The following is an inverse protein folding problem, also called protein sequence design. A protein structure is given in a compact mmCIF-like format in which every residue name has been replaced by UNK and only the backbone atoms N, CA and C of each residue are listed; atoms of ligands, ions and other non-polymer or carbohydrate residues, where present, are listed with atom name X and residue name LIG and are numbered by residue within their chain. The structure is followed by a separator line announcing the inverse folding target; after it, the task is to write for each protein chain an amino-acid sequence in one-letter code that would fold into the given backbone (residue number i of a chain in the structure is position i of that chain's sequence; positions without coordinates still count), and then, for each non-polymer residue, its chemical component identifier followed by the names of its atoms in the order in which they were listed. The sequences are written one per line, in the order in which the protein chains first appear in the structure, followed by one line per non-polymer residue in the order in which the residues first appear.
data_IF_987620970492
#
_entry.id   IF_987620970492
#
_cell.length_a   1.000
_cell.length_b   1.000
_cell.length_c   1.000
_cell.angle_alpha   90.00
_cell.angle_beta   90.00
_cell.angle_gamma   90.00
#
_symmetry.space_group_name_H-M   'P 1'
#
loop_
_entity.id
_entity.type
_entity.pdbx_description
1 polymer ?
#
# COMPACT_ATOMS: atom_id res chain seq x y z
N UNK A 1 11.00 1.82 0.45
CA UNK A 1 12.00 2.22 -0.11
C UNK A 1 11.91 3.27 -0.42
N UNK A 2 12.97 4.08 -1.17
CA UNK A 2 13.29 5.49 -1.99
C UNK A 2 12.41 5.70 -3.26
N UNK A 3 11.62 4.42 -3.46
CA UNK A 3 10.85 4.47 -5.02
C UNK A 3 9.66 5.02 -4.20
N UNK A 4 9.58 4.72 -3.36
CA UNK A 4 7.69 5.91 -2.63
C UNK A 4 7.78 7.44 -2.86
N UNK A 5 9.13 7.86 -3.45
CA UNK A 5 8.88 9.46 -3.18
C UNK A 5 7.97 10.01 -4.30
N UNK A 6 7.82 9.42 -5.36
CA UNK A 6 6.81 9.40 -6.83
C UNK A 6 5.50 9.41 -6.48
N UNK A 7 5.13 8.11 -5.38
CA UNK A 7 4.11 8.11 -5.28
C UNK A 7 2.77 9.18 -4.16
N UNK A 8 4.06 9.83 -3.56
CA UNK A 8 3.50 10.85 -3.03
C UNK A 8 2.52 12.02 -3.35
N UNK A 9 2.83 12.19 -4.87
CA UNK A 9 2.60 13.49 -5.51
C UNK A 9 1.26 12.35 -6.20
N UNK A 10 1.31 11.15 -6.91
CA UNK A 10 0.19 10.33 -6.85
C UNK A 10 -1.20 10.04 -5.91
N UNK A 11 -0.74 9.71 -5.03
CA UNK A 11 -1.79 9.25 -3.60
C UNK A 11 -2.46 11.03 -3.35
N UNK A 12 -1.77 11.98 -2.93
CA UNK A 12 -2.30 13.73 -3.03
C UNK A 12 -3.16 13.59 -4.26
N UNK A 13 -2.84 13.23 -5.68
CA UNK A 13 -3.48 13.70 -6.79
C UNK A 13 -4.95 12.67 -7.21
N UNK A 14 -4.77 11.70 -6.72
CA UNK A 14 -5.42 10.56 -6.87
C UNK A 14 -6.45 11.05 -5.29
N UNK A 15 -6.70 10.70 -4.46
CA UNK A 15 -7.42 11.70 -3.12
C UNK A 15 -8.00 13.04 -3.76
N UNK A 16 -7.17 13.82 -4.24
CA UNK A 16 -8.03 14.84 -4.20
C UNK A 16 -9.31 15.13 -5.53
N UNK A 17 -8.47 14.60 -6.73
CA UNK A 17 -9.84 13.69 -7.90
C UNK A 17 -11.03 13.14 -7.39
N UNK A 18 -10.43 11.81 -6.55
CA UNK A 18 -11.50 11.52 -5.67
C UNK A 18 -12.83 12.30 -4.87
N UNK A 19 -11.77 12.90 -4.07
CA UNK A 19 -12.51 13.80 -3.03
C UNK A 19 -13.74 15.06 -3.70
N UNK A 20 -12.90 15.78 -4.76
CA UNK A 20 -13.51 17.33 -5.04
C UNK A 20 -13.76 17.16 -6.87
N UNK A 21 -13.60 16.03 -7.62
CA UNK A 21 -13.57 15.32 -8.67
C UNK A 21 -14.80 16.16 -9.37
N UNK A 22 -15.25 16.95 -9.81
CA UNK A 22 -16.82 17.29 -10.49
C UNK A 22 -17.32 16.09 -11.23
N UNK A 23 -16.54 15.21 -11.93
CA UNK A 23 -16.92 14.13 -12.30
C UNK A 23 -16.71 12.58 -11.84
N UNK A 24 -17.54 12.13 -11.37
CA UNK A 24 -17.10 10.59 -11.01
C UNK A 24 -15.51 9.81 -11.63
N UNK A 25 -14.99 10.09 -10.61
CA UNK A 25 -13.66 8.75 -11.46
C UNK A 25 -14.06 6.98 -11.88
N UNK A 26 -13.74 6.58 -12.81
CA UNK A 26 -13.68 5.31 -12.90
C UNK A 26 -12.86 4.75 -11.57
N UNK A 27 -11.69 4.92 -11.14
CA UNK A 27 -10.99 4.52 -10.31
C UNK A 27 -12.05 4.94 -9.03
N UNK A 28 -12.07 3.40 -8.32
CA UNK A 28 -13.04 3.07 -6.97
C UNK A 28 -12.45 2.89 -5.51
N UNK A 29 -10.69 1.97 -5.93
CA UNK A 29 -10.59 1.65 -4.98
C UNK A 29 -8.81 2.04 -5.07
N UNK A 30 -8.16 1.83 -4.01
CA UNK A 30 -6.62 2.16 -4.02
C UNK A 30 -5.92 1.22 -2.99
N UNK A 31 -5.09 0.31 -3.27
CA UNK A 31 -4.33 -0.24 -2.54
C UNK A 31 -2.73 0.36 -2.35
N UNK A 32 -1.99 0.62 -1.62
CA UNK A 32 -1.05 1.11 -1.48
C UNK A 32 -0.32 0.59 -0.51
N UNK A 33 0.31 -0.63 -1.18
CA UNK A 33 1.75 -0.95 0.18
C UNK A 33 2.91 -0.62 -0.41
N UNK A 34 3.29 0.09 0.56
CA UNK A 34 5.17 0.59 1.14
C UNK A 34 5.48 -0.75 1.74
N UNK A 35 6.52 -1.16 1.04
CA UNK A 35 7.37 -1.91 1.69
C UNK A 35 8.65 -1.56 1.78
N UNK A 36 9.44 -1.24 3.25
CA UNK A 36 10.80 -0.87 3.65
C UNK A 36 11.08 -1.91 3.93
N UNK A 37 13.01 -1.40 4.15
CA UNK A 37 13.69 -2.37 5.30
C UNK A 37 13.91 -1.64 6.58
N UNK A 38 13.99 -0.33 6.35
CA UNK A 38 14.72 0.67 7.44
C UNK A 38 13.30 1.33 7.95
N UNK A 39 13.61 1.37 9.44
CA UNK A 39 12.32 2.54 10.31
C UNK A 39 12.43 4.09 10.11
N UNK A 40 13.78 4.77 9.79
CA UNK A 40 13.86 6.07 9.29
C UNK A 40 13.59 6.22 7.93
N UNK A 41 13.16 5.82 6.97
CA UNK A 41 12.36 5.64 5.54
C UNK A 41 11.03 6.21 5.46
N UNK A 42 10.49 5.85 7.04
CA UNK A 42 9.29 6.17 7.39
C UNK A 42 8.82 7.90 7.66
N UNK A 43 9.40 8.81 8.13
CA UNK A 43 9.96 10.06 8.50
C UNK A 43 8.88 11.13 7.47
N UNK A 44 9.51 11.05 6.65
CA UNK A 44 9.25 12.33 5.74
C UNK A 44 7.79 11.95 5.13
N UNK A 45 7.21 11.04 5.24
CA UNK A 45 6.09 10.44 4.00
C UNK A 45 4.89 10.09 4.97
N UNK A 46 5.04 10.16 6.36
CA UNK A 46 4.25 9.67 7.65
C UNK A 46 2.98 10.86 7.02
N UNK A 47 3.16 12.01 7.43
CA UNK A 47 2.93 13.27 7.75
C UNK A 47 1.41 13.17 6.34
N UNK A 48 1.93 13.08 4.97
CA UNK A 48 0.90 12.70 4.06
C UNK A 48 0.35 11.82 4.08
N UNK A 49 0.91 10.80 4.28
CA UNK A 49 -0.26 9.46 4.54
C UNK A 49 -0.85 9.54 5.61
N UNK A 50 -0.51 9.87 6.79
CA UNK A 50 -1.62 10.31 7.96
C UNK A 50 -3.01 11.42 7.33
N UNK A 51 -2.83 12.57 6.35
CA UNK A 51 -3.51 13.11 5.99
C UNK A 51 -4.35 12.73 5.20
N UNK A 52 -4.10 11.85 4.40
CA UNK A 52 -5.02 11.26 3.15
C UNK A 52 -5.77 10.11 4.21
N UNK A 53 -5.16 9.48 5.20
CA UNK A 53 -6.07 8.76 5.67
C UNK A 53 -7.04 9.14 6.72
N UNK A 54 -6.86 9.92 7.20
CA UNK A 54 -8.13 11.01 8.33
C UNK A 54 -8.41 11.80 6.98
N UNK A 55 -8.32 11.91 6.08
CA UNK A 55 -9.58 12.93 5.21
C UNK A 55 -10.34 11.30 4.35
N UNK A 56 -9.88 10.04 4.09
CA UNK A 56 -10.66 9.18 3.32
C UNK A 56 -11.58 8.62 4.34
N UNK A 57 -12.70 9.26 4.34
CA UNK A 57 -14.01 8.57 5.42
C UNK A 57 -14.53 7.44 4.37
N UNK A 58 -14.63 7.05 3.39
CA UNK A 58 -14.90 6.07 2.28
C UNK A 58 -13.93 4.87 2.69
N UNK A 59 -12.50 5.56 2.87
CA UNK A 59 -11.51 4.13 2.76
C UNK A 59 -11.45 3.82 1.79
N UNK A 60 -11.49 4.32 0.71
CA UNK A 60 -10.71 4.45 -1.45
C UNK A 60 -9.67 4.23 -0.99
N UNK A 61 -8.77 4.54 -0.10
CA UNK A 61 -6.82 4.41 -0.52
C UNK A 61 -6.58 3.77 0.67
N UNK A 62 -6.69 2.40 1.22
CA UNK A 62 -6.42 1.74 1.83
C UNK A 62 -4.66 1.65 1.69
N UNK A 63 -3.67 2.17 2.87
CA UNK A 63 -2.60 1.99 3.11
C UNK A 63 -1.82 0.53 3.61
N UNK A 64 -1.00 -0.04 2.99
CA UNK A 64 -0.63 -1.39 4.15
C UNK A 64 1.12 -0.99 3.58
N UNK A 65 1.90 -0.41 5.42
CA UNK A 65 2.74 -0.58 5.59
C UNK A 65 3.96 -2.00 5.64
N UNK A 66 4.62 -1.78 5.32
CA UNK A 66 5.93 -3.49 5.68
C UNK A 66 6.70 -3.46 5.82
N UNK A 67 7.23 -3.82 7.13
CA UNK A 67 8.78 -3.29 7.58
C UNK A 67 9.69 -5.18 7.50
N UNK A 68 10.32 -5.12 6.55
CA UNK A 68 11.32 -6.29 6.21
C UNK A 68 12.57 -5.97 7.12
N UNK A 69 12.64 -5.17 7.79
CA UNK A 69 13.78 -5.10 8.84
C UNK A 69 14.14 -6.71 9.67
N UNK A 70 15.43 -6.69 9.94
CA UNK A 70 15.45 -8.31 11.21
C UNK A 70 15.16 -7.21 11.99
N UNK A 71 14.55 -7.79 12.92
CA UNK A 71 13.84 -6.71 14.25
C UNK A 71 13.91 -7.64 15.05
N UNK A 72 14.72 -7.44 16.11
CA UNK A 72 15.29 -8.48 17.41
C UNK A 72 13.93 -8.56 18.12
N UNK A 73 13.79 -9.84 18.56
CA UNK A 73 12.44 -10.32 19.35
C UNK A 73 11.93 -9.51 20.20
N UNK A 74 13.07 -8.45 21.07
CA UNK A 74 12.54 -8.10 22.36
C UNK A 74 12.04 -6.26 21.43
N UNK A 75 12.55 -5.94 20.54
CA UNK A 75 11.92 -4.48 20.27
C UNK A 75 10.60 -5.11 19.43
N UNK A 76 10.58 -6.10 18.56
CA UNK A 76 9.27 -6.57 18.14
C UNK A 76 8.09 -6.60 18.96
N UNK A 77 8.45 -7.11 20.52
CA UNK A 77 7.66 -7.27 21.46
C UNK A 77 7.24 -5.97 22.27
N UNK A 78 8.24 -5.14 22.24
CA UNK A 78 7.91 -3.91 22.62
C UNK A 78 6.83 -3.08 21.59
N UNK A 79 7.18 -3.32 20.57
CA UNK A 79 6.20 -2.46 19.27
C UNK A 79 5.38 -3.44 19.21
N UNK A 80 4.77 -4.55 19.45
CA UNK A 80 3.36 -5.01 19.39
C UNK A 80 2.52 -4.78 20.58
N UNK A 81 2.94 -4.89 22.21
CA UNK A 81 2.70 -3.86 23.20
C UNK A 81 2.47 -2.99 23.38
N UNK A 82 3.30 -1.44 22.44
CA UNK A 82 2.58 -0.67 22.27
C UNK A 82 1.65 -0.04 21.49
N UNK A 83 1.54 -0.90 20.19
CA UNK A 83 0.94 -0.54 19.74
C UNK A 83 -0.65 -1.17 19.87
N UNK A 84 -0.81 -2.28 20.55
CA UNK A 84 -2.19 -3.15 21.05
C UNK A 84 -2.70 -1.97 21.81
N UNK A 85 -2.40 -0.89 22.59
CA UNK A 85 -2.81 -0.19 23.26
C UNK A 85 -3.12 1.44 22.91
N UNK A 86 -2.23 1.71 21.43
CA UNK A 86 -2.45 2.94 20.81
C UNK A 86 -3.47 3.37 20.13
N UNK A 87 -3.87 4.51 19.69
CA UNK A 87 -4.88 5.16 18.82
C UNK A 87 -4.37 5.18 17.36
N UNK A 88 -2.73 4.76 17.35
CA UNK A 88 -1.73 4.61 15.74
C UNK A 88 -1.09 4.05 16.32
N UNK A 89 -0.46 3.14 14.57
CA UNK A 89 0.74 2.89 14.75
C UNK A 89 1.67 3.44 14.97
N UNK A 90 2.27 2.84 16.38
CA UNK A 90 4.02 3.43 17.11
C UNK A 90 5.15 3.71 15.91
N UNK A 91 5.00 3.06 14.92
CA UNK A 91 6.07 3.49 13.77
C UNK A 91 5.80 4.70 12.55
N UNK A 92 4.68 4.17 12.37
CA UNK A 92 4.61 4.90 11.09
C UNK A 92 3.52 6.53 11.12
N UNK A 93 2.32 6.06 12.91
CA UNK A 93 1.34 7.09 12.88
C UNK A 93 0.31 6.91 12.30
N UNK A 94 -0.14 5.89 11.67
CA UNK A 94 -1.18 5.83 10.75
C UNK A 94 -2.46 4.97 11.62
N UNK A 95 -3.11 4.97 11.36
CA UNK A 95 -4.29 4.20 12.39
C UNK A 95 -3.80 2.63 11.66
N UNK A 96 -3.83 1.97 10.48
CA UNK A 96 -3.45 0.75 10.01
C UNK A 96 -1.95 0.47 10.17
N UNK A 97 -1.99 -0.91 10.86
CA UNK A 97 -0.49 -1.17 11.83
C UNK A 97 0.35 -1.33 11.03
N UNK A 98 1.34 -1.69 11.11
CA UNK A 98 2.22 -1.92 10.06
C UNK A 98 2.96 -3.46 10.53
N UNK A 99 2.96 -3.87 9.12
CA UNK A 99 3.18 -5.69 9.03
C UNK A 99 4.78 -5.37 9.02
N UNK A 100 4.92 -6.93 9.53
CA UNK A 100 6.01 -7.25 10.00
C UNK A 100 6.33 -8.37 8.89
N UNK A 101 7.90 -8.12 8.51
CA UNK A 101 8.23 -9.21 7.10
C UNK A 101 7.52 -9.09 5.60
N UNK A 102 7.81 -9.88 4.81
CA UNK A 102 7.24 -9.60 3.71
C UNK A 102 5.87 -9.65 3.12
N UNK A 103 5.12 -8.85 2.37
CA UNK A 103 4.09 -9.55 1.95
C UNK A 103 3.76 -10.46 1.40
N UNK A 104 2.62 -11.32 1.69
CA UNK A 104 2.23 -12.41 0.86
C UNK A 104 1.93 -11.97 -0.04
N UNK A 105 2.00 -11.85 -1.55
CA UNK A 105 1.79 -11.29 -2.77
C UNK A 105 0.47 -12.30 -3.09
N UNK A 106 0.36 -13.74 -3.14
CA UNK A 106 -0.07 -14.37 -3.36
C UNK A 106 -2.11 -14.55 -2.67
N UNK A 107 -1.67 -14.13 -1.45
CA UNK A 107 -2.96 -13.87 -0.88
C UNK A 107 -3.96 -12.38 -1.01
N UNK A 108 -2.60 -11.31 -1.02
CA UNK A 108 -2.98 -9.67 -1.53
C UNK A 108 -3.75 -10.49 -3.14
N UNK A 109 -3.24 -10.92 -4.03
CA UNK A 109 -4.20 -10.65 -5.18
C UNK A 109 -5.26 -11.42 -5.01
N UNK A 110 -5.10 -13.08 -4.52
CA UNK A 110 -6.32 -13.11 -4.52
C UNK A 110 -7.55 -12.63 -3.56
N UNK A 111 -7.18 -11.72 -2.54
CA UNK A 111 -8.12 -11.21 -1.51
C UNK A 111 -8.63 -9.82 -2.51
N UNK A 112 -7.84 -9.29 -3.45
CA UNK A 112 -8.39 -7.79 -4.63
C UNK A 112 -9.34 -8.50 -5.56
N UNK A 113 -8.77 -9.69 -5.90
CA UNK A 113 -9.44 -10.31 -7.13
C UNK A 113 -11.15 -10.62 -6.56
N UNK A 114 -11.12 -11.76 -5.22
CA UNK A 114 -12.46 -11.23 -4.75
C UNK A 114 -12.76 -10.55 -4.07
N UNK A 115 -12.44 -9.89 -3.66
CA UNK A 115 -13.64 -9.09 -3.16
C UNK A 115 -14.50 -7.75 -4.45
N UNK A 116 -13.36 -7.75 -5.56
CA UNK A 116 -13.93 -6.55 -6.79
C UNK A 116 -14.33 -7.18 -8.03
N UNK A 117 -14.17 -8.65 -7.89
CA UNK A 117 -14.76 -9.12 -9.42
C UNK A 117 -16.29 -9.19 -9.44
N UNK A 118 -16.67 -8.49 -11.02
CA UNK A 118 -16.07 -8.56 -11.71
C UNK A 118 -15.33 -6.89 -12.09
N UNK A 119 -14.01 -6.76 -12.31
CA UNK A 119 -13.77 -5.89 -12.47
C UNK A 119 -11.88 -5.80 -13.38
N UNK A 120 -11.16 -4.61 -13.09
CA UNK A 120 -9.91 -4.22 -13.73
C UNK A 120 -9.47 -3.87 -12.98
N UNK A 121 -8.20 -3.84 -11.94
CA UNK A 121 -6.94 -3.80 -11.39
C UNK A 121 -5.40 -3.21 -11.87
N UNK A 122 -5.40 -1.70 -12.40
CA UNK A 122 -3.81 -1.43 -12.46
C UNK A 122 -3.13 -1.79 -11.51
N UNK A 123 -2.02 -2.21 -11.39
CA UNK A 123 -0.51 -2.73 -10.70
C UNK A 123 0.92 -1.92 -11.14
N UNK A 124 0.62 -1.01 -10.52
CA UNK A 124 2.04 0.33 -10.69
C UNK A 124 3.03 -0.06 -9.37
N UNK A 125 4.35 -0.35 -9.80
CA UNK A 125 5.55 -0.35 -8.95
C UNK A 125 6.71 0.30 -9.29
N UNK A 126 7.47 1.35 -8.09
CA UNK A 126 8.29 1.65 -8.39
C UNK A 126 8.96 0.85 -7.41
N UNK A 127 10.84 0.55 -7.06
CA UNK A 127 11.59 -0.43 -6.33
C UNK A 127 12.14 -1.31 -6.89
N UNK A 128 12.58 -2.23 -6.20
CA UNK A 128 13.61 -3.44 -6.66
C UNK A 128 13.30 -4.21 -7.80
N UNK A 129 14.48 -4.21 -8.55
CA UNK A 129 14.03 -5.18 -10.13
C UNK A 129 12.94 -6.67 -9.42
N UNK A 130 13.69 -7.23 -8.78
CA UNK A 130 13.33 -8.55 -8.61
C UNK A 130 12.05 -8.38 -7.92
N UNK A 131 11.76 -7.55 -7.07
CA UNK A 131 9.88 -7.38 -6.77
C UNK A 131 9.26 -7.03 -7.88
N UNK A 132 9.89 -5.65 -8.91
CA UNK A 132 8.99 -5.61 -9.56
C UNK A 132 8.67 -6.73 -11.05
N UNK A 133 9.72 -7.78 -10.85
CA UNK A 133 9.73 -9.03 -11.63
C UNK A 133 8.70 -10.22 -10.85
N UNK A 134 8.35 -9.96 -9.83
CA UNK A 134 7.76 -10.71 -8.93
C UNK A 134 6.14 -10.87 -8.98
N UNK A 135 5.79 -9.40 -8.85
CA UNK A 135 4.69 -8.72 -8.86
C UNK A 135 4.11 -8.94 -10.24
N UNK A 136 4.46 -8.61 -11.97
CA UNK A 136 4.18 -8.90 -12.89
C UNK A 136 3.93 -10.17 -13.21
N UNK A 137 4.86 -11.41 -12.49
CA UNK A 137 4.21 -12.43 -12.65
C UNK A 137 2.67 -12.51 -11.94
N UNK A 138 2.87 -12.19 -10.60
CA UNK A 138 1.37 -12.46 -9.72
C UNK A 138 0.44 -12.00 -10.30
N UNK A 139 0.29 -10.36 -11.46
CA UNK A 139 -0.74 -10.07 -12.22
C UNK A 139 -1.08 -10.89 -13.15
N UNK A 140 -0.16 -11.84 -14.10
CA UNK A 140 -0.46 -12.93 -14.73
C UNK A 140 -1.10 -14.33 -14.54
N UNK A 141 -0.51 -14.66 -12.77
CA UNK A 141 -1.06 -15.95 -12.25
C UNK A 141 -2.79 -15.41 -12.02
N UNK A 142 -2.91 -14.35 -11.86
CA UNK A 142 -4.11 -13.89 -10.50
C UNK A 142 -5.32 -13.74 -11.54
N UNK A 143 -5.01 -12.90 -12.97
CA UNK A 143 -5.82 -12.65 -14.09
C UNK A 143 -6.96 -13.99 -14.18
N UNK A 144 -8.11 -13.78 -14.11
CA UNK A 144 -9.71 -14.38 -14.72
C UNK A 144 -9.94 -13.65 -15.85
N UNK A 145 -11.15 -14.87 -16.23
CA UNK A 145 -12.01 -14.01 -17.46
C UNK A 145 -12.84 -12.70 -16.80
N UNK A 146 -13.42 -12.85 -15.50
CA UNK A 146 -14.16 -12.13 -15.01
C UNK A 146 -13.19 -10.74 -13.91
N UNK A 147 -11.94 -11.01 -13.94
CA UNK A 147 -10.75 -9.99 -13.68
C UNK A 147 -9.78 -10.08 -13.80
N UNK A 148 -9.27 -8.77 -14.28
CA UNK A 148 -8.04 -8.79 -15.13
C UNK A 148 -6.76 -7.81 -14.19
N UNK A 149 -5.49 -8.13 -13.70
CA UNK A 149 -4.75 -7.47 -12.90
C UNK A 149 -4.05 -6.75 -14.17
N UNK A 150 -3.83 -6.01 -14.57
CA UNK A 150 -3.01 -5.25 -15.96
C UNK A 150 -1.63 -4.39 -14.92
N UNK A 151 -0.59 -4.76 -15.85
CA UNK A 151 0.67 -4.42 -15.13
C UNK A 151 1.34 -3.07 -15.70
N UNK A 152 0.95 -2.24 -14.99
CA UNK A 152 1.60 -0.78 -15.47
C UNK A 152 3.64 -0.69 -15.15
N UNK A 153 4.13 -0.91 -16.26
CA UNK A 153 5.20 -0.46 -16.31
C UNK A 153 5.55 0.88 -16.44
N UNK A 154 5.89 1.44 -14.97
CA UNK A 154 6.22 2.67 -14.64
C UNK A 154 7.72 2.79 -14.81
N UNK A 155 8.37 4.07 -15.63
CA UNK A 155 9.96 4.38 -15.01
C UNK A 155 9.84 5.96 -14.71
N UNK A 156 9.61 5.92 -12.93
CA UNK A 156 9.56 7.24 -12.26
C UNK A 156 11.00 8.06 -12.23
#
# INVERSE_FOLDING_TARGET
GIGVTPFASILKSIWYRMTHGKQQTRLRKVYFFWVCRDFGSFEWFKSLLSAIEAQDLESRIEIHTYLTAKIKPDDATNIMINDANAPQDTITGLRAPTNFGRPNWDMIFRSVRKIHSPAEAGVFFCGPKGLGSQLHIKCNQHSEPDFEFVWGKENF
#
